data_IF_420109606798
#
_entry.id   IF_420109606798
#
_cell.length_a   1.000
_cell.length_b   1.000
_cell.length_c   1.000
_cell.angle_alpha   90.00
_cell.angle_beta   90.00
_cell.angle_gamma   90.00
#
_symmetry.space_group_name_H-M   'P 1'
#
loop_
_entity.id
_entity.type
_entity.pdbx_description
1 polymer ?
#
# COMPACT_ATOMS: atom_id res chain seq x y z
N UNK A 1 -9.41 27.03 -15.99
CA UNK A 1 -9.49 25.23 -15.25
C UNK A 1 -10.22 24.89 -14.33
N UNK A 2 -11.10 24.38 -14.98
CA UNK A 2 -12.34 24.09 -13.66
C UNK A 2 -12.61 22.54 -13.57
N UNK A 3 -12.84 22.21 -12.98
CA UNK A 3 -13.36 20.57 -12.75
C UNK A 3 -14.89 20.54 -13.19
N UNK A 4 -15.20 19.96 -14.35
CA UNK A 4 -16.66 20.08 -15.00
C UNK A 4 -16.98 18.51 -15.04
N UNK A 5 -16.34 17.10 -14.64
CA UNK A 5 -16.94 16.13 -14.20
C UNK A 5 -16.13 14.86 -13.75
N UNK A 6 -16.86 13.88 -13.59
CA UNK A 6 -15.89 12.51 -13.36
C UNK A 6 -16.85 11.50 -14.05
N UNK A 7 -15.77 10.46 -14.21
CA UNK A 7 -15.67 8.87 -14.76
C UNK A 7 -15.78 7.85 -13.99
N UNK A 8 -16.32 7.40 -13.19
CA UNK A 8 -16.07 5.60 -12.11
C UNK A 8 -15.84 4.69 -13.79
N UNK A 9 -15.16 3.84 -13.73
CA UNK A 9 -14.90 2.89 -14.30
C UNK A 9 -14.49 1.45 -13.18
N UNK A 10 -14.22 0.21 -13.88
CA UNK A 10 -14.03 -1.02 -12.93
C UNK A 10 -13.66 -1.94 -14.12
N UNK A 11 -12.59 -2.09 -13.62
CA UNK A 11 -11.72 -3.62 -14.62
C UNK A 11 -10.99 -4.19 -12.95
N UNK A 12 -10.37 -5.38 -13.82
CA UNK A 12 -9.50 -6.13 -13.11
C UNK A 12 -7.88 -6.28 -12.85
N UNK A 13 -7.22 -6.82 -11.99
CA UNK A 13 -6.03 -6.75 -11.38
C UNK A 13 -6.15 -8.41 -11.23
N UNK A 14 -4.86 -8.92 -12.83
CA UNK A 14 -4.82 -10.66 -12.43
C UNK A 14 -3.36 -11.19 -11.87
N UNK A 15 -3.06 -11.67 -10.77
CA UNK A 15 -1.58 -12.06 -10.69
C UNK A 15 -1.46 -12.99 -11.22
N UNK A 16 -2.35 -14.25 -11.73
CA UNK A 16 -2.05 -15.62 -12.85
C UNK A 16 -1.71 -16.68 -11.89
N UNK A 17 -2.09 -16.15 -10.00
CA UNK A 17 -1.36 -17.08 -9.08
C UNK A 17 -2.75 -16.42 -7.69
N UNK A 18 -2.81 -17.32 -6.72
CA UNK A 18 -3.42 -17.59 -5.56
C UNK A 18 -2.72 -16.09 -4.97
N UNK A 19 -2.94 -15.10 -4.16
CA UNK A 19 -2.90 -14.01 -3.29
C UNK A 19 -3.46 -13.70 -2.42
N UNK A 20 -3.05 -13.27 -1.11
CA UNK A 20 -3.76 -12.99 0.40
C UNK A 20 -2.61 -12.60 1.42
N UNK A 21 -3.80 -12.77 2.78
CA UNK A 21 -2.55 -12.34 3.96
C UNK A 21 -3.71 -13.55 4.93
N UNK A 22 -3.16 -13.29 5.92
CA UNK A 22 -3.60 -14.01 7.34
C UNK A 22 -5.04 -13.94 7.41
N UNK A 23 -5.73 -12.86 6.57
CA UNK A 23 -7.37 -12.93 6.82
C UNK A 23 -7.91 -13.22 5.73
N UNK A 24 -7.31 -13.57 4.47
CA UNK A 24 -7.82 -14.46 3.37
C UNK A 24 -7.03 -14.11 2.03
N UNK A 25 -8.15 -15.54 1.28
CA UNK A 25 -7.00 -15.73 -0.12
C UNK A 25 -8.11 -15.25 -1.05
N UNK A 26 -7.61 -14.29 -2.11
CA UNK A 26 -8.36 -14.53 -3.62
C UNK A 26 -7.49 -16.01 -3.91
N UNK A 27 -8.49 -16.97 -4.56
CA UNK A 27 -7.74 -18.27 -5.30
C UNK A 27 -7.44 -18.05 -6.57
N UNK A 28 -8.41 -17.19 -7.15
CA UNK A 28 -7.74 -16.88 -8.79
C UNK A 28 -6.88 -15.56 -8.45
N UNK A 29 -6.83 -15.30 -8.10
CA UNK A 29 -5.58 -13.88 -8.14
C UNK A 29 -6.05 -12.64 -9.00
N UNK A 30 -7.91 -12.71 -8.94
CA UNK A 30 -8.05 -11.37 -9.73
C UNK A 30 -8.87 -10.90 -8.71
N UNK A 31 -8.68 -9.75 -8.79
CA UNK A 31 -9.08 -8.49 -8.05
C UNK A 31 -10.15 -7.35 -8.87
N UNK A 32 -11.08 -6.67 -8.58
CA UNK A 32 -11.76 -5.75 -8.78
C UNK A 32 -11.11 -4.47 -8.76
N UNK A 33 -10.60 -4.02 -9.67
CA UNK A 33 -9.68 -2.43 -9.37
C UNK A 33 -11.02 -1.21 -10.06
N UNK A 34 -11.42 -0.62 -8.91
CA UNK A 34 -12.12 0.78 -9.08
C UNK A 34 -11.15 1.56 -9.78
N UNK A 35 -11.67 2.53 -10.79
CA UNK A 35 -11.25 3.96 -11.26
C UNK A 35 -11.56 5.26 -11.33
N UNK A 36 -11.17 6.47 -10.92
CA UNK A 36 -11.98 7.60 -11.29
C UNK A 36 -11.27 8.31 -12.20
N UNK A 37 -11.77 8.64 -13.09
CA UNK A 37 -11.25 9.70 -13.94
C UNK A 37 -12.18 11.20 -13.74
N UNK A 38 -11.24 12.06 -13.21
CA UNK A 38 -11.62 13.87 -13.31
C UNK A 38 -11.04 14.46 -14.58
N UNK A 39 -12.25 14.97 -14.88
CA UNK A 39 -12.65 15.73 -16.04
C UNK A 39 -12.50 17.04 -15.86
N UNK A 40 -11.50 18.24 -16.77
CA UNK A 40 -11.36 19.66 -17.26
C UNK A 40 -11.75 20.11 -18.18
N UNK A 41 -12.65 21.66 -18.00
CA UNK A 41 -12.63 22.43 -18.95
C UNK A 41 -11.77 22.38 -20.13
N UNK A 42 -10.01 21.93 -19.83
CA UNK A 42 -9.20 22.24 -20.21
C UNK A 42 -8.90 21.52 -21.35
N UNK A 43 -9.36 20.33 -21.34
CA UNK A 43 -9.02 18.70 -21.93
C UNK A 43 -8.08 17.94 -20.75
N UNK A 44 -7.35 18.34 -19.90
CA UNK A 44 -6.53 17.48 -19.22
C UNK A 44 -7.56 16.57 -18.44
N UNK A 45 -7.45 15.78 -18.18
CA UNK A 45 -7.94 14.53 -17.35
C UNK A 45 -6.86 13.66 -16.53
N UNK A 46 -7.61 13.62 -14.94
CA UNK A 46 -6.61 12.95 -14.14
C UNK A 46 -6.75 11.47 -13.91
N UNK A 47 -6.04 10.89 -13.09
CA UNK A 47 -6.46 9.41 -12.87
C UNK A 47 -6.17 8.88 -11.86
N UNK A 48 -7.28 8.62 -11.08
CA UNK A 48 -7.14 7.80 -9.76
C UNK A 48 -7.65 6.34 -9.38
N UNK A 49 -6.57 5.68 -8.68
CA UNK A 49 -7.79 4.04 -8.54
C UNK A 49 -7.71 4.12 -7.14
N UNK A 50 -8.89 3.82 -6.83
CA UNK A 50 -9.86 3.20 -5.37
C UNK A 50 -10.99 3.50 -5.46
N UNK A 51 -11.69 3.19 -4.10
CA UNK A 51 -13.12 2.90 -4.12
C UNK A 51 -14.04 4.43 -4.96
N UNK A 52 -14.94 3.50 -5.20
CA UNK A 52 -15.96 5.24 -5.52
C UNK A 52 -17.11 5.26 -4.83
N UNK A 53 -16.88 5.05 -3.71
CA UNK A 53 -18.17 5.14 -3.08
C UNK A 53 -18.60 6.42 -2.38
N UNK A 54 -19.57 6.42 -2.62
CA UNK A 54 -20.37 8.04 -2.20
C UNK A 54 -20.02 9.03 -3.54
N UNK A 55 -19.24 8.71 -4.28
CA UNK A 55 -17.95 9.58 -5.18
C UNK A 55 -19.76 11.02 -5.61
N UNK A 56 -20.61 10.85 -5.79
CA UNK A 56 -21.58 11.90 -5.92
C UNK A 56 -21.47 13.03 -5.08
N UNK A 57 -21.43 12.51 -3.48
CA UNK A 57 -21.29 13.49 -2.96
C UNK A 57 -20.00 14.07 -2.15
N UNK A 58 -18.83 13.41 -2.76
CA UNK A 58 -17.31 13.97 -2.14
C UNK A 58 -17.10 15.08 -3.84
N UNK A 59 -17.46 14.59 -4.74
CA UNK A 59 -17.33 15.30 -5.83
C UNK A 59 -18.22 16.18 -6.12
N UNK A 60 -19.34 16.71 -5.70
CA UNK A 60 -19.99 17.92 -4.97
C UNK A 60 -19.07 18.95 -4.28
N UNK A 61 -18.20 18.50 -3.19
CA UNK A 61 -17.60 19.21 -2.67
C UNK A 61 -16.57 20.37 -3.55
N UNK A 62 -16.00 19.66 -5.40
CA UNK A 62 -15.32 20.29 -5.51
C UNK A 62 -15.80 20.26 -7.35
N UNK A 63 -16.69 20.33 -7.51
CA UNK A 63 -17.06 20.59 -8.61
C UNK A 63 -16.93 22.57 -9.31
N UNK A 64 -16.48 22.31 -10.46
CA UNK A 64 -16.37 23.85 -11.12
C UNK A 64 -15.11 24.69 -10.28
N UNK A 65 -14.53 23.82 -8.93
CA UNK A 65 -12.98 24.56 -8.67
C UNK A 65 -12.22 24.44 -9.77
N UNK A 66 -11.10 24.97 -9.03
CA UNK A 66 -9.42 25.01 -9.64
C UNK A 66 -9.22 23.89 -9.35
N UNK A 67 -8.67 22.43 -10.18
CA UNK A 67 -7.99 21.06 -9.44
C UNK A 67 -6.82 21.49 -9.42
N UNK A 68 -5.86 22.96 -9.94
CA UNK A 68 -5.02 22.88 -9.25
C UNK A 68 -4.63 23.20 -7.59
N UNK A 69 -5.68 23.54 -7.37
CA UNK A 69 -5.95 23.63 -5.90
C UNK A 69 -5.90 22.65 -4.94
N UNK A 70 -5.52 21.40 -4.90
CA UNK A 70 -5.47 20.32 -4.24
C UNK A 70 -5.61 19.92 -3.16
N UNK A 71 -5.08 20.77 -2.27
CA UNK A 71 -4.51 20.26 -0.53
C UNK A 71 -5.83 21.22 -0.03
N UNK A 72 -5.96 22.38 -0.55
CA UNK A 72 -7.72 23.03 -0.61
C UNK A 72 -8.78 22.25 -0.92
N UNK A 73 -9.00 21.50 -1.59
CA UNK A 73 -9.96 20.98 -2.43
C UNK A 73 -10.10 19.50 -1.81
N UNK A 74 -8.93 18.57 -1.02
CA UNK A 74 -8.77 17.75 -0.62
C UNK A 74 -9.59 18.00 1.12
N UNK A 75 -9.11 19.28 1.81
CA UNK A 75 -9.76 19.57 3.27
C UNK A 75 -11.66 19.73 2.53
N UNK A 76 -11.69 20.10 1.52
CA UNK A 76 -12.91 20.22 1.45
C UNK A 76 -14.29 19.29 1.36
N UNK A 77 -13.37 18.25 0.44
CA UNK A 77 -13.90 17.00 0.46
C UNK A 77 -14.29 16.16 2.07
N UNK A 78 -13.04 16.70 2.60
CA UNK A 78 -13.28 16.03 4.00
C UNK A 78 -14.42 16.33 5.22
N UNK A 79 -14.41 17.55 4.61
CA UNK A 79 -15.59 18.92 5.71
C UNK A 79 -16.98 18.30 5.17
N UNK A 80 -16.76 17.67 3.61
CA UNK A 80 -18.09 17.69 2.79
C UNK A 80 -18.86 16.20 3.68
N UNK A 81 -17.73 15.24 3.65
CA UNK A 81 -18.07 13.94 4.45
C UNK A 81 -17.88 13.97 5.93
N UNK A 82 -17.84 14.98 6.71
CA UNK A 82 -17.87 14.96 8.19
C UNK A 82 -18.78 13.82 8.90
N UNK A 83 -19.83 13.46 8.72
CA UNK A 83 -20.64 12.49 9.00
C UNK A 83 -20.60 10.72 8.58
N UNK A 84 -19.45 10.89 7.72
CA UNK A 84 -19.02 9.64 7.08
C UNK A 84 -17.69 8.98 8.27
N UNK A 85 -17.68 9.84 10.00
CA UNK A 85 -16.22 9.48 9.91
C UNK A 85 -15.16 9.84 9.24
N UNK A 86 -14.55 9.90 7.82
CA UNK A 86 -13.30 9.92 7.63
C UNK A 86 -12.72 8.22 7.50
N UNK A 87 -13.36 7.46 6.92
CA UNK A 87 -12.85 6.10 7.41
C UNK A 87 -13.44 5.22 6.30
N UNK A 88 -12.35 4.05 6.21
CA UNK A 88 -12.78 3.14 4.84
C UNK A 88 -13.13 3.44 3.40
N UNK A 89 -14.07 2.95 3.19
CA UNK A 89 -14.18 3.38 1.39
C UNK A 89 -14.24 4.37 1.15
N UNK A 90 -14.91 5.32 1.63
CA UNK A 90 -15.78 6.72 1.66
C UNK A 90 -14.02 7.65 1.89
N UNK A 91 -13.47 7.52 2.78
CA UNK A 91 -11.87 8.00 2.84
C UNK A 91 -10.90 7.42 1.62
N UNK A 92 -11.44 6.06 1.13
CA UNK A 92 -10.53 5.72 -0.32
C UNK A 92 -11.15 6.87 -1.40
N UNK A 93 -12.56 6.86 -1.57
CA UNK A 93 -13.08 7.92 -2.58
C UNK A 93 -12.43 9.08 -2.36
N UNK A 94 -12.08 9.62 -1.36
CA UNK A 94 -11.79 11.14 -1.28
C UNK A 94 -9.71 10.77 -2.20
N UNK A 95 -9.09 9.82 -1.51
CA UNK A 95 -7.78 9.45 -1.85
C UNK A 95 -7.66 9.21 -2.97
N UNK A 96 -8.69 8.48 -4.23
CA UNK A 96 -8.74 8.55 -5.61
C UNK A 96 -8.69 9.79 -6.12
N UNK A 97 -9.67 10.47 -5.73
CA UNK A 97 -9.92 11.99 -6.16
C UNK A 97 -8.96 12.78 -6.07
N UNK A 98 -8.36 12.79 -4.79
CA UNK A 98 -7.14 13.64 -4.52
C UNK A 98 -5.77 13.15 -5.71
N UNK A 99 -5.54 11.81 -5.48
CA UNK A 99 -4.52 11.18 -6.81
C UNK A 99 -4.71 12.10 -7.76
N UNK A 100 -6.23 12.16 -8.95
CA UNK A 100 -6.47 12.58 -9.71
C UNK A 100 -6.26 13.92 -10.05
N UNK A 101 -6.62 14.60 -8.86
CA UNK A 101 -5.97 16.20 -8.79
C UNK A 101 -4.34 16.52 -8.81
N UNK A 102 -3.93 15.68 -8.20
CA UNK A 102 -2.53 15.80 -8.63
C UNK A 102 -2.08 15.38 -9.66
N UNK A 103 -2.51 14.29 -10.23
CA UNK A 103 -2.12 14.08 -11.82
C UNK A 103 -2.58 15.43 -12.64
N UNK A 104 -3.59 15.88 -12.85
CA UNK A 104 -4.09 16.93 -13.43
C UNK A 104 -3.15 18.09 -13.43
N UNK A 105 -2.87 18.23 -12.00
CA UNK A 105 -2.10 19.45 -11.64
C UNK A 105 -0.71 19.81 -12.13
N UNK A 106 -0.13 18.49 -12.12
CA UNK A 106 1.09 18.00 -12.54
C UNK A 106 0.98 17.98 -14.19
N UNK A 107 0.31 17.47 -14.90
CA UNK A 107 -0.30 17.74 -16.50
C UNK A 107 -0.42 19.23 -16.58
N UNK A 108 -0.59 19.65 -16.02
CA UNK A 108 -1.04 21.40 -16.53
C UNK A 108 0.07 21.96 -15.67
N UNK A 109 1.47 21.78 -15.48
CA UNK A 109 2.52 22.59 -14.75
C UNK A 109 3.50 21.54 -16.22
N UNK A 110 3.45 20.31 -17.24
CA UNK A 110 4.16 19.94 -17.97
C UNK A 110 5.24 19.66 -17.18
N UNK A 111 5.10 18.82 -16.40
CA UNK A 111 6.26 18.09 -15.57
C UNK A 111 5.55 16.84 -14.88
N UNK A 112 6.59 15.81 -14.09
CA UNK A 112 5.84 14.75 -13.66
C UNK A 112 5.65 15.04 -12.39
N UNK A 113 5.00 14.16 -11.56
CA UNK A 113 4.36 14.55 -10.46
C UNK A 113 5.24 15.29 -9.14
N UNK A 114 6.72 13.40 -9.12
CA UNK A 114 7.50 13.79 -8.40
C UNK A 114 8.70 14.85 -8.52
N UNK A 115 8.94 15.54 -9.87
CA UNK A 115 9.71 17.10 -10.20
C UNK A 115 8.27 18.11 -9.51
N UNK A 116 7.49 17.96 -9.33
CA UNK A 116 6.51 19.21 -9.32
C UNK A 116 6.48 19.13 -7.71
N UNK A 117 6.53 18.35 -7.01
CA UNK A 117 6.35 18.00 -5.27
C UNK A 117 7.51 18.86 -4.60
N UNK A 118 9.33 18.59 -6.02
CA UNK A 118 10.51 19.25 -4.94
C UNK A 118 11.83 17.97 -5.26
N UNK A 119 10.96 16.59 -5.70
CA UNK A 119 11.82 15.50 -5.94
C UNK A 119 13.12 15.48 -6.19
N UNK A 120 14.06 14.91 -5.86
CA UNK A 120 15.28 15.21 -6.29
C UNK A 120 16.11 14.28 -7.62
N UNK A 121 16.35 13.50 -7.38
CA UNK A 121 16.06 12.01 -8.31
C UNK A 121 14.57 11.20 -8.22
N UNK A 122 14.39 10.42 -9.21
CA UNK A 122 13.15 9.78 -9.42
C UNK A 122 13.45 8.30 -9.08
N UNK A 123 14.35 8.33 -8.60
CA UNK A 123 14.69 6.90 -7.99
C UNK A 123 13.73 6.38 -6.63
N UNK A 124 13.28 5.66 -6.47
CA UNK A 124 12.21 5.16 -5.15
C UNK A 124 13.13 3.76 -4.98
N UNK A 125 13.82 3.46 -4.30
CA UNK A 125 14.19 2.02 -3.34
C UNK A 125 13.13 1.39 -2.57
N UNK A 126 12.90 -0.20 -3.24
CA UNK A 126 11.61 -1.08 -3.14
C UNK A 126 12.21 -2.33 -1.96
N UNK A 127 11.22 -2.58 -1.37
CA UNK A 127 11.64 -4.25 -0.94
C UNK A 127 9.78 -4.78 -1.60
N UNK A 128 10.62 -6.63 -1.77
CA UNK A 128 9.48 -6.91 -2.01
C UNK A 128 8.77 -7.26 -1.26
N UNK A 129 7.26 -7.77 -1.67
CA UNK A 129 6.16 -8.51 -0.85
C UNK A 129 5.35 -9.59 -2.19
N UNK A 130 5.21 -10.26 -1.61
CA UNK A 130 4.53 -10.98 -2.92
C UNK A 130 2.96 -11.55 -2.25
N UNK A 131 2.62 -11.39 -1.48
CA UNK A 131 0.88 -11.51 -1.18
C UNK A 131 1.07 -12.78 -1.23
N UNK A 132 1.95 -13.48 -0.62
CA UNK A 132 2.08 -15.01 -0.58
C UNK A 132 1.98 -16.35 0.13
N UNK A 133 0.64 -16.04 0.99
CA UNK A 133 0.30 -16.91 2.30
C UNK A 133 0.00 -18.26 1.50
N UNK A 134 -0.72 -18.15 0.11
CA UNK A 134 -1.02 -19.24 -0.07
C UNK A 134 0.04 -20.14 -1.07
N UNK A 135 0.94 -20.00 -1.26
CA UNK A 135 1.85 -20.35 -2.00
C UNK A 135 2.66 -21.38 -1.44
N UNK A 136 2.86 -22.35 -2.13
CA UNK A 136 3.47 -23.88 -1.69
C UNK A 136 4.94 -23.61 -1.60
N UNK A 137 6.25 -23.57 -1.09
CA UNK A 137 7.38 -22.99 -1.41
C UNK A 137 8.34 -23.34 -2.82
N UNK A 138 7.85 -23.89 -3.54
CA UNK A 138 8.49 -24.07 -5.15
C UNK A 138 7.21 -22.46 -5.88
N UNK A 139 6.54 -22.36 -5.63
CA UNK A 139 5.39 -21.26 -5.86
C UNK A 139 6.34 -20.26 -5.47
N UNK A 140 6.52 -19.96 -4.04
CA UNK A 140 7.30 -18.67 -3.28
C UNK A 140 8.34 -18.58 -3.74
N UNK A 141 9.51 -19.75 -3.81
CA UNK A 141 10.66 -19.27 -3.97
C UNK A 141 10.91 -18.72 -5.34
N UNK A 142 10.12 -19.41 -6.38
CA UNK A 142 9.69 -18.57 -7.70
C UNK A 142 9.35 -17.11 -7.70
N UNK A 143 8.47 -16.71 -6.82
CA UNK A 143 8.07 -15.19 -7.08
C UNK A 143 9.43 -14.51 -6.20
N UNK A 144 10.05 -14.55 -5.68
CA UNK A 144 11.18 -14.29 -4.73
C UNK A 144 12.44 -14.21 -5.18
N UNK A 145 12.79 -15.28 -6.69
CA UNK A 145 13.38 -15.29 -7.21
C UNK A 145 13.39 -14.21 -8.31
N UNK A 146 12.17 -14.21 -9.11
CA UNK A 146 11.88 -13.45 -9.83
C UNK A 146 12.37 -11.54 -9.19
N UNK A 147 11.84 -11.34 -7.80
CA UNK A 147 12.48 -9.99 -7.17
C UNK A 147 13.77 -9.92 -7.23
N UNK A 148 14.23 -11.00 -6.56
CA UNK A 148 16.04 -10.89 -6.78
C UNK A 148 16.89 -10.41 -8.18
N UNK A 149 15.85 -11.10 -8.96
CA UNK A 149 16.55 -10.45 -11.01
C UNK A 149 16.17 -9.15 -10.97
N UNK A 150 15.56 -8.89 -10.27
CA UNK A 150 15.25 -7.32 -10.36
C UNK A 150 15.87 -6.35 -9.59
N UNK A 151 16.88 -7.33 -8.59
CA UNK A 151 17.97 -6.65 -7.85
C UNK A 151 17.33 -6.21 -6.44
N UNK A 152 16.48 -6.26 -5.81
CA UNK A 152 15.72 -6.20 -4.61
C UNK A 152 16.43 -7.30 -3.48
N UNK A 153 16.46 -6.33 -2.46
CA UNK A 153 17.53 -6.96 -1.84
C UNK A 153 16.65 -6.83 -0.31
N UNK A 154 15.48 -6.47 0.10
CA UNK A 154 14.40 -6.31 1.10
C UNK A 154 13.19 -7.51 1.05
N UNK A 155 12.92 -7.94 1.77
CA UNK A 155 11.47 -8.62 1.28
C UNK A 155 10.82 -9.13 2.64
N UNK A 156 9.06 -8.49 2.37
CA UNK A 156 8.50 -8.84 3.25
C UNK A 156 7.26 -10.27 2.86
N UNK A 157 6.94 -10.87 4.09
CA UNK A 157 6.42 -12.17 3.43
C UNK A 157 4.89 -11.68 4.53
N UNK A 158 4.01 -12.65 3.99
CA UNK A 158 2.67 -12.75 4.41
C UNK A 158 2.57 -14.27 5.36
N UNK A 159 2.41 -13.84 6.47
CA UNK A 159 2.30 -14.67 7.82
C UNK A 159 1.74 -14.75 9.18
N UNK A 160 1.94 -15.27 10.38
CA UNK A 160 0.93 -14.72 11.33
C UNK A 160 -0.24 -15.91 11.52
N UNK A 161 -0.18 -16.91 10.49
CA UNK A 161 -0.78 -18.33 11.35
C UNK A 161 -0.03 -19.66 11.73
N UNK A 162 1.20 -20.10 11.60
CA UNK A 162 2.11 -20.45 12.05
C UNK A 162 3.47 -19.99 11.82
N UNK A 163 4.19 -20.16 13.24
CA UNK A 163 5.71 -19.54 13.25
C UNK A 163 7.01 -20.17 12.80
N UNK A 164 6.14 -21.62 13.14
CA UNK A 164 7.42 -22.40 12.10
C UNK A 164 7.30 -22.64 11.11
N UNK A 165 5.75 -22.06 10.15
CA UNK A 165 6.31 -22.09 8.63
C UNK A 165 6.58 -20.45 8.64
N UNK A 166 6.38 -19.86 9.52
CA UNK A 166 6.71 -18.39 9.26
C UNK A 166 8.64 -18.43 9.17
N UNK A 167 9.13 -18.92 10.14
CA UNK A 167 10.51 -19.25 10.27
C UNK A 167 10.87 -19.99 8.90
N UNK A 168 10.46 -20.95 8.56
CA UNK A 168 11.30 -21.66 7.25
C UNK A 168 10.76 -20.71 6.06
N UNK A 169 9.54 -19.92 5.75
CA UNK A 169 9.38 -19.00 4.53
C UNK A 169 10.75 -17.95 4.36
N UNK A 170 10.41 -17.21 5.80
CA UNK A 170 11.75 -16.34 6.22
C UNK A 170 13.43 -16.65 5.93
N UNK A 171 13.76 -18.07 6.44
CA UNK A 171 14.92 -18.69 5.77
C UNK A 171 14.99 -18.75 4.20
N UNK A 172 13.88 -19.37 3.24
CA UNK A 172 13.95 -19.79 1.93
C UNK A 172 13.76 -18.33 1.14
N UNK A 173 13.57 -17.10 1.50
CA UNK A 173 13.75 -15.91 0.89
C UNK A 173 14.85 -15.16 1.18
N UNK A 174 15.34 -15.20 2.57
CA UNK A 174 16.55 -15.04 2.89
C UNK A 174 17.90 -15.57 2.05
N UNK A 175 17.55 -17.02 1.84
CA UNK A 175 18.52 -17.69 1.20
C UNK A 175 18.61 -17.66 -0.54
N UNK A 176 17.18 -16.93 -1.03
CA UNK A 176 17.32 -16.22 -2.15
C UNK A 176 17.96 -15.49 -2.43
N UNK A 177 17.40 -14.03 -1.93
CA UNK A 177 18.01 -12.70 -1.97
C UNK A 177 19.28 -12.90 -1.58
N UNK A 178 19.83 -13.59 -0.61
CA UNK A 178 21.35 -13.91 -0.16
C UNK A 178 22.41 -14.56 -1.57
N UNK A 179 22.03 -15.28 -2.18
CA UNK A 179 22.18 -15.78 -3.39
C UNK A 179 22.82 -15.01 -4.46
N UNK A 180 21.58 -14.27 -4.92
CA UNK A 180 21.85 -13.09 -6.09
C UNK A 180 22.64 -12.00 -5.62
N UNK A 181 22.83 -11.83 -4.70
CA UNK A 181 24.30 -11.05 -4.28
C UNK A 181 24.94 -11.56 -3.20
N UNK A 182 26.25 -12.59 -3.38
CA UNK A 182 27.40 -12.71 -2.91
C UNK A 182 27.57 -11.39 -1.62
N UNK A 183 27.66 -11.53 -0.31
CA UNK A 183 28.63 -10.45 0.35
C UNK A 183 26.98 -9.31 1.20
N UNK A 184 25.79 -9.81 0.85
CA UNK A 184 25.08 -8.39 1.21
C UNK A 184 23.98 -9.12 1.76
N UNK A 185 23.67 -8.74 3.46
CA UNK A 185 22.85 -9.83 3.84
C UNK A 185 21.28 -8.89 3.63
N UNK A 186 20.34 -10.01 3.23
CA UNK A 186 18.74 -9.24 2.49
C UNK A 186 18.56 -8.59 4.15
N UNK A 187 17.62 -7.77 3.92
CA UNK A 187 16.83 -7.33 4.78
C UNK A 187 15.35 -7.85 4.62
N UNK A 188 14.64 -8.67 5.73
CA UNK A 188 13.51 -9.62 6.14
C UNK A 188 12.54 -9.05 7.02
N UNK A 189 11.43 -8.76 6.43
CA UNK A 189 10.06 -8.58 7.09
C UNK A 189 9.00 -9.25 7.11
N UNK A 190 8.04 -9.39 8.29
CA UNK A 190 7.13 -10.42 8.57
C UNK A 190 5.98 -9.53 8.69
N UNK A 191 4.73 -9.94 7.75
CA UNK A 191 3.44 -8.87 8.21
C UNK A 191 2.37 -9.86 8.75
N UNK A 192 1.75 -9.95 9.84
CA UNK A 192 0.74 -10.62 10.33
C UNK A 192 -0.62 -9.94 10.35
N UNK A 193 -0.82 -9.38 9.40
CA UNK A 193 -2.32 -8.29 9.24
C UNK A 193 -3.31 -8.41 10.69
N UNK A 194 -2.67 -7.96 11.36
CA UNK A 194 -3.48 -7.79 12.71
C UNK A 194 -3.83 -8.92 13.47
N UNK A 195 -3.25 -10.23 13.36
CA UNK A 195 -4.03 -10.92 13.34
C UNK A 195 -3.30 -11.94 14.98
N UNK A 196 -2.21 -11.18 15.25
CA UNK A 196 -2.07 -11.32 17.00
C UNK A 196 -2.43 -10.85 18.21
N UNK A 197 -2.81 -11.42 19.12
CA UNK A 197 -3.02 -11.12 20.58
C UNK A 197 -1.14 -10.38 20.92
N UNK A 198 -1.20 -9.04 22.03
CA UNK A 198 -0.35 -8.33 22.39
C UNK A 198 1.02 -9.57 22.61
N UNK A 199 0.64 -10.85 23.98
CA UNK A 199 1.35 -11.90 24.24
C UNK A 199 1.74 -12.94 23.00
N UNK A 200 0.82 -12.75 22.00
CA UNK A 200 1.52 -13.51 20.75
C UNK A 200 2.83 -13.22 20.32
N UNK A 201 2.58 -12.08 19.48
CA UNK A 201 3.14 -10.87 18.91
C UNK A 201 4.88 -11.00 19.57
N UNK A 202 4.53 -10.59 20.67
CA UNK A 202 6.43 -10.48 21.69
C UNK A 202 6.96 -12.27 21.02
N UNK A 203 6.29 -13.11 22.21
CA UNK A 203 6.19 -14.47 21.94
C UNK A 203 6.91 -15.09 20.70
N UNK A 204 6.45 -14.54 19.46
CA UNK A 204 6.28 -15.20 18.61
C UNK A 204 7.50 -14.77 17.56
N UNK A 205 7.54 -13.23 17.71
CA UNK A 205 8.92 -12.68 16.95
C UNK A 205 10.26 -12.78 18.14
N UNK A 206 9.99 -13.06 19.20
CA UNK A 206 11.39 -13.27 20.10
C UNK A 206 11.62 -14.62 19.38
N UNK A 207 10.67 -14.97 19.01
CA UNK A 207 11.09 -16.91 18.60
C UNK A 207 11.74 -16.61 17.30
N UNK A 208 11.41 -16.34 16.67
CA UNK A 208 11.98 -15.94 15.08
C UNK A 208 13.19 -15.61 15.30
N UNK A 209 13.29 -14.63 15.78
CA UNK A 209 14.50 -13.29 16.32
C UNK A 209 15.86 -14.57 17.22
N UNK A 210 15.45 -15.44 16.96
CA UNK A 210 16.78 -16.62 18.07
C UNK A 210 17.74 -16.80 16.58
N UNK A 211 16.62 -17.20 15.72
CA UNK A 211 17.24 -17.49 14.31
C UNK A 211 17.62 -16.61 12.77
N UNK A 212 16.81 -15.45 13.21
CA UNK A 212 16.72 -14.44 12.55
C UNK A 212 16.92 -13.38 12.80
N UNK A 213 16.88 -12.24 11.91
CA UNK A 213 17.16 -10.84 11.81
C UNK A 213 16.15 -9.67 11.47
N UNK A 214 15.06 -9.60 11.77
CA UNK A 214 13.94 -9.16 11.76
C UNK A 214 14.44 -7.72 11.34
N UNK A 215 14.34 -6.94 9.82
CA UNK A 215 14.30 -5.98 10.11
C UNK A 215 12.68 -5.13 10.57
N UNK A 216 11.91 -5.48 10.42
CA UNK A 216 10.15 -5.54 11.16
C UNK A 216 9.60 -6.60 11.15
N UNK A 217 8.27 -5.79 12.14
CA UNK A 217 7.29 -6.47 12.01
C UNK A 217 6.28 -6.05 11.85
N UNK A 218 5.27 -6.04 11.09
CA UNK A 218 4.01 -5.39 10.43
C UNK A 218 2.98 -5.81 10.96
N UNK A 219 1.67 -5.03 11.55
CA UNK A 219 0.57 -4.98 11.95
C UNK A 219 0.55 -5.75 13.34
N UNK A 220 1.58 -5.74 14.12
CA UNK A 220 1.50 -7.22 14.80
C UNK A 220 0.24 -7.65 16.04
N UNK A 221 -0.41 -6.22 16.03
CA UNK A 221 -1.99 -6.70 16.98
C UNK A 221 -2.76 -5.06 16.12
N UNK A 222 -3.97 -5.20 16.47
CA UNK A 222 -5.21 -4.41 16.07
C UNK A 222 -4.45 -2.77 15.61
N UNK A 223 -5.07 -2.23 14.76
CA UNK A 223 -4.43 -1.22 14.26
C UNK A 223 -4.88 0.24 15.05
N UNK A 224 -5.84 -0.14 16.42
CA UNK A 224 -6.22 0.55 17.23
C UNK A 224 -5.83 0.54 18.73
N UNK A 225 -5.21 -0.44 18.96
CA UNK A 225 -4.37 -0.78 20.12
C UNK A 225 -2.79 -0.30 19.85
N UNK A 226 -3.03 0.86 20.17
CA UNK A 226 -1.27 1.47 20.38
C UNK A 226 -0.97 1.13 21.50
N UNK A 227 -1.32 0.78 22.43
CA UNK A 227 -0.58 0.61 23.75
C UNK A 227 -0.17 -1.17 23.69
N UNK A 228 -0.42 -1.59 22.40
CA UNK A 228 -0.52 -2.74 22.35
C UNK A 228 1.07 -2.80 21.16
N UNK A 229 0.87 -2.24 20.38
CA UNK A 229 1.56 -1.74 19.25
C UNK A 229 2.87 -1.19 20.65
N UNK A 230 3.65 -0.50 21.23
CA UNK A 230 3.77 -0.24 22.11
C UNK A 230 4.57 -1.03 22.83
N UNK A 231 3.51 -1.98 23.47
CA UNK A 231 4.61 -3.24 24.35
C UNK A 231 5.24 -3.97 23.48
N UNK A 232 4.99 -4.80 21.93
CA UNK A 232 5.23 -5.10 21.26
C UNK A 232 7.00 -4.78 21.05
N UNK A 233 7.04 -2.98 20.60
CA UNK A 233 8.18 -2.95 20.16
C UNK A 233 8.91 -2.78 21.41
N UNK A 234 8.52 -2.34 22.54
CA UNK A 234 9.19 -2.91 23.58
C UNK A 234 9.67 -4.25 24.16
N UNK A 235 9.01 -5.14 23.63
CA UNK A 235 9.55 -6.99 24.14
C UNK A 235 10.42 -7.27 23.23
N UNK A 236 10.61 -6.76 21.37
CA UNK A 236 11.32 -7.43 20.53
C UNK A 236 12.30 -6.62 19.68
N UNK A 237 13.32 -7.52 19.55
CA UNK A 237 14.24 -6.48 18.50
C UNK A 237 14.05 -5.27 17.45
N UNK A 238 12.83 -6.20 16.50
CA UNK A 238 12.35 -6.29 14.75
C UNK A 238 11.77 -4.49 15.78
N UNK A 239 12.04 -3.73 14.50
CA UNK A 239 11.37 -2.35 14.42
C UNK A 239 9.38 -3.05 14.35
N UNK A 240 8.46 -1.97 14.55
CA UNK A 240 6.99 -2.33 14.30
C UNK A 240 6.71 -1.20 13.41
N UNK A 241 6.99 -1.63 12.15
CA UNK A 241 5.47 -1.05 10.97
C UNK A 241 4.40 -0.63 11.61
N UNK A 242 2.99 0.01 11.03
CA UNK A 242 2.07 -0.02 11.15
C UNK A 242 1.71 0.75 10.49
N UNK A 243 0.28 1.48 10.08
CA UNK A 243 -0.46 2.61 9.82
C UNK A 243 -0.88 2.20 8.74
N UNK A 244 -0.77 1.51 7.64
CA UNK A 244 -1.29 1.04 6.17
C UNK A 244 -2.79 1.51 6.31
N UNK A 245 -3.48 0.98 7.23
CA UNK A 245 -5.25 0.71 7.60
C UNK A 245 -5.63 2.19 8.10
N UNK A 246 -4.81 3.32 8.68
CA UNK A 246 -5.24 3.89 10.01
C UNK A 246 -5.19 5.16 8.44
N UNK A 247 -6.69 6.03 8.40
CA UNK A 247 -7.16 7.20 8.04
C UNK A 247 -7.30 8.21 8.90
N UNK A 248 -7.24 9.72 8.20
CA UNK A 248 -6.81 10.73 9.01
C UNK A 248 -5.46 10.60 9.65
N UNK A 249 -4.97 12.19 9.84
CA UNK A 249 -3.67 12.54 11.18
C UNK A 249 -4.30 11.97 12.56
N UNK A 250 -5.08 12.10 13.00
CA UNK A 250 -5.45 11.54 14.25
C UNK A 250 -5.05 10.28 15.26
N UNK A 251 -5.39 9.32 13.82
CA UNK A 251 -4.85 8.00 14.11
C UNK A 251 -3.45 7.91 14.23
N UNK A 252 -2.45 8.83 13.14
CA UNK A 252 -1.30 8.36 13.14
C UNK A 252 -0.62 9.37 14.46
N UNK A 253 -1.50 10.76 14.65
CA UNK A 253 -0.93 11.21 16.23
C UNK A 253 -1.15 10.52 17.27
N UNK A 254 -2.35 9.20 17.63
CA UNK A 254 -2.42 8.97 18.62
C UNK A 254 -1.14 7.33 18.84
N UNK A 255 -1.29 7.26 17.42
CA UNK A 255 -0.15 5.46 17.61
C UNK A 255 2.01 6.28 17.87
N UNK A 256 1.46 7.43 17.05
CA UNK A 256 3.00 8.29 17.31
C UNK A 256 3.58 8.65 18.55
N UNK A 257 2.24 8.99 19.36
CA UNK A 257 2.80 9.68 20.60
C UNK A 257 2.65 8.89 21.51
N UNK A 258 2.02 7.50 21.75
CA UNK A 258 2.07 6.42 22.52
C UNK A 258 3.54 5.65 21.97
N UNK A 259 4.40 6.00 21.07
CA UNK A 259 5.37 5.08 21.07
C UNK A 259 5.11 3.90 20.80
N UNK A 260 4.63 3.77 19.94
CA UNK A 260 3.90 2.26 19.02
C UNK A 260 4.32 1.96 17.93
N UNK A 261 5.37 3.03 17.22
CA UNK A 261 5.31 2.67 15.81
C UNK A 261 6.93 2.84 15.59
N UNK A 262 7.42 2.42 14.74
CA UNK A 262 8.88 3.22 14.25
C UNK A 262 9.44 3.30 12.70
N UNK A 263 8.34 2.25 11.78
CA UNK A 263 8.13 2.96 10.34
C UNK A 263 6.72 3.13 10.48
N UNK A 264 6.09 4.34 9.80
CA UNK A 264 5.28 4.83 9.67
C UNK A 264 4.89 4.20 8.48
N UNK A 265 3.36 3.73 8.33
CA UNK A 265 3.22 3.40 6.93
C UNK A 265 1.56 3.67 6.58
N UNK A 266 1.51 3.68 5.47
CA UNK A 266 0.48 4.62 4.81
C UNK A 266 0.13 3.72 3.63
N UNK A 267 -1.48 3.26 3.18
CA UNK A 267 -1.61 2.63 1.35
C UNK A 267 -2.13 3.88 0.80
N UNK A 268 -1.63 3.52 -0.41
CA UNK A 268 -2.14 4.25 -2.03
C UNK A 268 -3.52 4.81 -1.60
N UNK A 269 -4.13 3.94 -1.71
CA UNK A 269 -5.44 4.28 -1.52
C UNK A 269 -5.93 5.04 -0.52
N UNK A 270 -5.56 5.84 -0.21
CA UNK A 270 -5.81 7.45 1.03
C UNK A 270 -5.46 8.49 -0.01
N UNK A 271 -4.50 8.09 -0.95
CA UNK A 271 -4.40 9.24 -1.62
C UNK A 271 -2.74 10.14 -1.40
N UNK A 272 -2.28 10.88 -1.87
CA UNK A 272 -1.38 11.91 -2.12
C UNK A 272 -1.02 12.61 -0.71
N UNK A 273 -1.94 13.35 -0.71
CA UNK A 273 -2.22 14.49 0.24
C UNK A 273 -2.01 14.16 2.08
N UNK A 274 -2.87 12.63 1.92
CA UNK A 274 -2.74 12.06 2.86
C UNK A 274 -1.37 11.61 3.52
N UNK A 275 -0.90 10.70 2.55
CA UNK A 275 0.79 10.43 2.43
C UNK A 275 1.83 11.85 2.96
N UNK A 276 1.48 13.01 2.00
CA UNK A 276 2.66 13.71 2.33
C UNK A 276 2.62 14.84 3.85
N UNK A 277 1.13 14.88 4.39
CA UNK A 277 0.38 15.00 5.60
C UNK A 277 1.03 13.67 6.84
N UNK A 278 1.08 12.67 6.39
CA UNK A 278 1.76 11.00 7.53
C UNK A 278 3.31 11.94 7.96
N UNK A 279 3.39 11.87 5.96
CA UNK A 279 5.03 11.97 6.45
C UNK A 279 5.69 12.83 7.32
N UNK A 280 5.33 14.09 6.90
CA UNK A 280 5.56 15.51 7.67
C UNK A 280 5.32 15.33 8.84
N UNK A 281 3.96 14.77 9.80
CA UNK A 281 4.26 14.28 11.12
C UNK A 281 5.10 13.42 11.69
N UNK A 282 5.37 12.24 10.76
CA UNK A 282 6.43 11.41 11.07
C UNK A 282 7.74 11.85 11.17
N UNK A 283 8.21 13.07 10.44
CA UNK A 283 8.97 13.34 10.47
C UNK A 283 9.73 14.34 11.54
N UNK A 284 8.60 15.29 12.11
CA UNK A 284 8.77 15.61 13.17
C UNK A 284 8.85 14.89 14.47
N UNK A 285 9.14 13.77 14.43
CA UNK A 285 8.84 12.57 15.67
C UNK A 285 10.61 12.06 14.90
N UNK A 286 11.06 12.23 14.27
CA UNK A 286 12.46 10.98 13.68
C UNK A 286 11.63 9.83 13.10
N UNK A 287 10.25 9.42 12.68
CA UNK A 287 10.15 8.61 12.43
C UNK A 287 10.49 8.78 10.88
N UNK A 288 10.86 7.49 10.18
CA UNK A 288 11.20 7.21 8.65
C UNK A 288 9.13 6.55 8.30
N UNK A 289 9.25 6.84 7.52
CA UNK A 289 7.94 6.48 6.83
C UNK A 289 8.06 5.45 5.42
N UNK A 290 7.56 4.37 4.60
CA UNK A 290 7.71 3.64 3.85
C UNK A 290 5.72 3.19 3.25
N UNK A 291 6.04 3.31 2.28
CA UNK A 291 4.23 3.70 1.42
C UNK A 291 4.34 2.48 1.04
N UNK A 292 2.70 1.67 1.15
CA UNK A 292 1.94 0.67 0.96
C UNK A 292 1.08 0.66 -0.39
N UNK A 293 1.29 -0.43 -0.99
CA UNK A 293 0.66 -0.46 -2.38
C UNK A 293 1.20 0.75 -3.16
N UNK A 294 1.30 0.42 -4.90
CA UNK A 294 1.94 1.48 -5.51
C UNK A 294 1.22 1.38 -6.79
N UNK A 295 0.10 1.29 -6.75
CA UNK A 295 -1.05 1.81 -7.89
C UNK A 295 -2.06 2.46 -7.46
N UNK A 296 -2.15 3.68 -7.93
CA UNK A 296 -1.36 4.12 -9.38
C UNK A 296 -0.21 4.86 -8.96
N UNK A 297 0.95 4.63 -8.61
CA UNK A 297 2.54 5.17 -8.36
C UNK A 297 2.27 6.97 -7.83
N UNK A 298 1.35 7.07 -6.96
CA UNK A 298 1.08 8.49 -6.69
C UNK A 298 2.08 8.87 -5.44
N UNK A 299 2.22 7.49 -4.49
CA UNK A 299 2.56 7.78 -3.45
C UNK A 299 4.59 7.70 -3.60
N UNK A 300 4.57 6.63 -4.73
CA UNK A 300 5.92 6.73 -5.37
C UNK A 300 6.76 8.13 -5.42
N UNK A 301 5.38 8.79 -6.38
CA UNK A 301 5.98 10.27 -6.83
C UNK A 301 5.97 10.97 -5.35
N UNK A 302 5.41 10.96 -4.50
CA UNK A 302 5.68 12.27 -3.42
C UNK A 302 6.42 11.41 -2.52
N UNK A 303 7.09 9.74 -2.58
CA UNK A 303 8.02 9.42 -1.53
C UNK A 303 9.44 10.07 -1.91
N UNK A 304 10.02 10.67 -3.01
CA UNK A 304 10.94 11.25 -3.77
C UNK A 304 11.06 12.86 -2.63
N UNK A 305 10.23 13.41 -2.32
CA UNK A 305 9.69 14.53 -2.03
C UNK A 305 10.03 14.93 -0.79
N UNK A 306 9.53 13.56 0.25
CA UNK A 306 10.03 13.62 1.40
C UNK A 306 11.17 12.72 2.29
N UNK A 307 12.07 13.84 3.13
CA UNK A 307 13.30 13.69 3.52
C UNK A 307 13.29 11.92 4.55
N UNK A 308 12.01 11.78 5.26
CA UNK A 308 12.19 10.48 5.72
C UNK A 308 11.63 9.67 4.93
N UNK A 309 11.45 9.39 4.35
CA UNK A 309 10.98 7.69 2.77
C UNK A 309 12.16 7.11 3.53
N UNK A 310 11.73 6.02 3.66
CA UNK A 310 12.88 4.76 3.79
C UNK A 310 12.79 3.88 2.31
N UNK A 311 11.38 3.22 2.52
CA UNK A 311 11.46 2.11 0.73
C UNK A 311 10.51 2.10 1.04
N UNK A 312 9.65 1.40 -0.21
CA UNK A 312 8.46 1.53 -0.55
C UNK A 312 8.29 0.13 -1.22
N UNK A 313 6.84 -0.82 -1.55
CA UNK A 313 6.53 -1.45 -1.49
C UNK A 313 6.38 -2.04 -2.84
N UNK A 314 7.20 -3.26 -3.25
CA UNK A 314 7.26 -3.58 -4.43
C UNK A 314 6.37 -5.12 -4.55
N UNK A 315 4.79 -5.23 -4.97
CA UNK A 315 4.30 -5.81 -5.67
C UNK A 315 4.59 -6.24 -6.91
N UNK A 316 4.74 -7.46 -7.08
CA UNK A 316 4.47 -8.32 -8.68
C UNK A 316 3.40 -8.05 -9.28
N UNK A 317 3.10 -7.23 -9.01
CA UNK A 317 1.47 -6.53 -9.84
C UNK A 317 1.97 -6.12 -11.36
N UNK A 318 1.38 -6.98 -12.22
CA UNK A 318 1.01 -6.54 -14.12
C UNK A 318 -0.04 -4.93 -13.26
N UNK A 319 0.08 -4.39 -14.58
CA UNK A 319 -0.79 -3.11 -14.12
C UNK A 319 -2.13 -3.75 -14.35
N UNK A 320 -3.59 -3.31 -13.89
CA UNK A 320 -4.92 -3.61 -14.33
C UNK A 320 -5.44 -3.56 -15.96
N UNK A 321 -5.88 -4.64 -15.96
CA UNK A 321 -6.04 -4.50 -17.12
C UNK A 321 -6.72 -3.12 -18.31
N UNK A 322 -6.27 -2.55 -19.11
CA UNK A 322 -6.73 -1.36 -19.81
C UNK A 322 -5.77 -0.02 -19.26
N UNK A 323 -5.15 -0.55 -18.32
CA UNK A 323 -4.20 0.66 -17.32
C UNK A 323 -2.75 0.47 -17.67
N UNK A 324 -2.28 1.65 -17.92
CA UNK A 324 -0.74 1.37 -18.26
C UNK A 324 0.20 2.80 -17.15
N UNK A 325 0.90 2.01 -16.49
CA UNK A 325 2.36 3.15 -16.00
C UNK A 325 3.15 3.03 -16.40
N UNK A 326 3.86 3.85 -16.74
CA UNK A 326 5.15 4.09 -17.03
C UNK A 326 6.57 4.49 -15.94
N UNK A 327 6.56 2.75 -15.71
CA UNK A 327 7.35 2.98 -14.31
C UNK A 327 7.91 1.75 -14.39
N UNK A 328 9.17 1.60 -14.31
CA UNK A 328 10.30 -0.01 -14.60
C UNK A 328 10.74 0.00 -12.92
N UNK A 329 11.37 -1.44 -12.45
CA UNK A 329 12.25 -1.39 -11.61
C UNK A 329 13.75 -1.62 -12.32
N UNK A 330 14.59 -1.03 -11.54
CA UNK A 330 15.92 -1.36 -11.93
C UNK A 330 17.04 -1.55 -10.43
N UNK A 331 17.81 -2.19 -10.59
CA UNK A 331 18.52 -2.45 -9.55
C UNK A 331 17.83 -1.98 -7.90
N UNK A 332 16.65 -3.02 -7.41
CA UNK A 332 15.95 -2.96 -6.76
C UNK A 332 15.13 -1.86 -5.97
N UNK A 333 15.21 -0.68 -6.76
CA UNK A 333 14.32 0.63 -6.76
C UNK A 333 13.44 0.81 -8.10
N UNK A 334 12.24 1.77 -7.68
CA UNK A 334 11.32 1.96 -9.06
C UNK A 334 12.50 3.03 -9.69
N UNK A 335 11.91 3.54 -10.72
CA UNK A 335 12.18 4.47 -11.59
C UNK A 335 11.14 5.35 -12.06
N UNK A 336 10.82 6.23 -11.89
CA UNK A 336 9.55 6.76 -11.94
C UNK A 336 9.55 7.68 -13.35
N UNK A 337 8.70 7.87 -13.99
CA UNK A 337 8.16 8.14 -15.44
C UNK A 337 8.86 9.78 -14.99
N UNK A 338 9.17 10.37 -16.26
CA UNK A 338 9.30 11.50 -16.77
C UNK A 338 8.40 12.68 -17.49
N UNK A 339 7.21 11.98 -18.13
CA UNK A 339 5.90 11.92 -18.68
C UNK A 339 5.13 13.09 -17.58
N UNK A 340 4.86 14.44 -17.87
CA UNK A 340 4.14 15.44 -17.31
C UNK A 340 2.25 14.46 -16.74
N UNK A 341 2.30 14.51 -15.43
CA UNK A 341 1.43 13.88 -14.48
C UNK A 341 2.04 12.90 -13.98
N UNK A 342 1.48 11.83 -13.62
CA UNK A 342 1.37 10.30 -12.89
C UNK A 342 2.12 9.51 -13.88
N UNK A 343 2.33 9.58 -15.35
CA UNK A 343 2.82 8.64 -16.30
C UNK A 343 1.48 7.56 -16.42
N UNK A 344 0.08 7.47 -15.78
CA UNK A 344 -0.80 6.65 -15.69
C UNK A 344 -1.36 6.73 -17.06
N UNK A 345 -2.07 5.75 -17.92
CA UNK A 345 -3.14 6.21 -18.66
C UNK A 345 -3.95 5.04 -18.57
N UNK A 346 -5.66 5.02 -18.95
CA UNK A 346 -6.55 4.87 -19.38
C UNK A 346 -7.14 3.79 -20.86
N UNK A 347 -6.79 3.08 -20.83
CA UNK A 347 -7.26 2.34 -22.69
C UNK A 347 -9.32 2.14 -21.62
N UNK A 348 -9.98 2.52 -21.76
CA UNK A 348 -11.25 2.82 -21.46
C UNK A 348 -12.20 1.49 -22.43
N UNK A 349 -11.73 1.21 -23.53
CA UNK A 349 -12.47 -0.03 -24.64
C UNK A 349 -11.49 -0.62 -23.96
N UNK A 350 -10.53 -0.87 -23.72
CA UNK A 350 -10.19 -2.50 -23.15
C UNK A 350 -10.43 -2.74 -21.49
N UNK A 351 -10.79 -1.75 -20.58
CA UNK A 351 -11.71 -1.87 -19.42
C UNK A 351 -12.85 -2.35 -20.01
N UNK A 352 -13.39 -1.82 -20.74
CA UNK A 352 -14.99 -2.02 -21.08
C UNK A 352 -14.76 -3.66 -21.35
N UNK A 353 -13.61 -4.00 -22.14
CA UNK A 353 -14.00 -5.37 -22.35
C UNK A 353 -13.81 -6.48 -21.45
N UNK A 354 -12.60 -6.00 -20.80
CA UNK A 354 -12.80 -7.17 -19.54
C UNK A 354 -13.66 -7.06 -18.31
N UNK A 355 -14.92 -6.35 -18.70
CA UNK A 355 -16.06 -6.51 -17.46
C UNK A 355 -16.53 -7.37 -17.60
N UNK A 356 -16.49 -8.84 -18.20
CA UNK A 356 -16.80 -10.09 -18.06
C UNK A 356 -15.56 -10.95 -17.36
N UNK A 357 -15.07 -10.60 -16.51
CA UNK A 357 -13.83 -11.13 -16.01
C UNK A 357 -13.78 -10.78 -14.21
N UNK A 358 -14.81 -9.66 -14.19
CA UNK A 358 -14.82 -9.21 -13.03
C UNK A 358 -15.62 -9.94 -11.80
N UNK A 359 -14.62 -10.55 -11.25
CA UNK A 359 -15.24 -11.46 -10.14
C UNK A 359 -16.69 -10.92 -9.05
N UNK A 360 -17.24 -11.74 -8.69
CA UNK A 360 -18.45 -11.37 -7.70
C UNK A 360 -18.30 -10.67 -6.57
N UNK A 361 -18.85 -9.25 -6.31
CA UNK A 361 -18.36 -8.40 -5.63
C UNK A 361 -18.47 -8.70 -3.95
N UNK A 362 -19.26 -9.90 -3.93
CA UNK A 362 -19.50 -10.31 -2.54
C UNK A 362 -19.05 -11.62 -2.42
N UNK A 363 -17.78 -12.25 -3.13
CA UNK A 363 -16.84 -13.18 -3.01
C UNK A 363 -16.30 -13.02 -1.92
N UNK A 364 -15.49 -13.92 -0.93
CA UNK A 364 -14.79 -13.94 -0.40
C UNK A 364 -13.48 -13.49 -0.55
N UNK A 365 -12.72 -12.73 0.18
CA UNK A 365 -11.00 -13.00 -0.25
C UNK A 365 -10.18 -11.89 1.16
N UNK A 366 -9.21 -11.41 0.12
CA UNK A 366 -7.94 -11.35 1.54
C UNK A 366 -8.87 -10.39 2.51
N UNK A 367 -9.47 -9.44 2.49
CA UNK A 367 -10.13 -8.37 2.72
C UNK A 367 -11.30 -8.55 4.13
N UNK A 368 -11.58 -9.96 4.08
CA UNK A 368 -12.79 -10.53 4.51
C UNK A 368 -12.05 -11.29 5.82
N UNK A 369 -12.23 -11.10 6.79
CA UNK A 369 -11.84 -11.84 8.04
C UNK A 369 -12.65 -12.71 8.61
N UNK A 370 -11.77 -14.25 8.30
CA UNK A 370 -12.37 -15.21 9.09
C UNK A 370 -12.62 -15.31 10.77
N UNK A 371 -13.97 -15.86 10.67
CA UNK A 371 -14.13 -16.24 11.68
C UNK A 371 -13.37 -16.49 12.70
N UNK A 372 -12.62 -17.20 12.67
CA UNK A 372 -11.55 -17.82 13.92
C UNK A 372 -9.94 -17.48 13.36
N UNK A 373 -10.03 -16.16 12.83
CA UNK A 373 -8.70 -15.34 11.96
C UNK A 373 -8.15 -14.63 13.43
N UNK A 374 -6.71 -15.04 13.88
CA UNK A 374 -6.21 -13.89 14.96
C UNK A 374 -6.81 -13.91 15.81
N UNK A 375 -7.20 -14.72 17.28
CA UNK A 375 -7.47 -15.03 18.46
C UNK A 375 -7.37 -16.13 19.65
N UNK A 376 -6.52 -17.16 18.45
CA UNK A 376 -6.31 -18.56 19.21
C UNK A 376 -4.95 -18.19 20.54
N UNK A 377 -5.44 -18.48 21.49
CA UNK A 377 -4.30 -18.64 22.78
C UNK A 377 -3.74 -19.81 22.37
N UNK A 378 -4.28 -20.79 21.81
CA UNK A 378 -3.73 -21.75 21.75
C UNK A 378 -4.01 -22.45 20.01
N UNK A 379 -2.75 -22.95 19.26
CA UNK A 379 -3.50 -23.48 18.24
C UNK A 379 -4.12 -24.93 18.74
N UNK A 380 -5.44 -25.06 18.77
CA UNK A 380 -6.35 -26.53 19.12
C UNK A 380 -6.73 -26.82 17.60
N UNK A 381 -5.86 -27.91 17.23
CA UNK A 381 -6.12 -28.70 16.39
C UNK A 381 -7.92 -29.11 16.36
N UNK A 382 -8.89 -28.55 15.55
CA UNK A 382 -10.39 -29.59 15.71
C UNK A 382 -10.20 -30.12 14.51
N UNK A 383 -9.88 -31.51 14.21
CA UNK A 383 -10.03 -32.32 13.56
C UNK A 383 -11.44 -32.57 12.66
#
# INVERSE_FOLDING_TARGET
MRIIGYRTLTTVQNWGRPVGDANGVYGDGVVRVPIVVVDTDAGISGVGLGPCVEIENVFAAIEGEDPRSVTALYDRMLRRTFKAGHAGTVFGTIGAIDTALWDIKAQAAGEPLWRLLGGRDRRVPAYASGLDIALDDTEFVAVYEAYAELGVRAAKIKGGLDVEHDAHRLALVRDVLGRARRGVRPSLMLDVNETWTRKQAVRYVSELERTLDLTWIEEPVRRWDAEGHAAVGRGVRASVATGENLTGLEQHRALIAAGAVDVVQTAAVWGVTHFLRVAALAHAHDLPVSPIGTTPAGLLHAATSVPNHLVSELQDLQPPVGVSVDLRVEDGAYVLSDIPGLGVRVDEEAVALASHLLPDPLAGGAHIRPERAGRRLHAVDTG
#
